data_IF_876233882917
#
_entry.id   IF_876233882917
#
_cell.length_a   1.000
_cell.length_b   1.000
_cell.length_c   1.000
_cell.angle_alpha   90.00
_cell.angle_beta   90.00
_cell.angle_gamma   90.00
#
_symmetry.space_group_name_H-M   'P 1'
#
loop_
_entity.id
_entity.type
_entity.pdbx_description
1 polymer ?
#
# COMPACT_ATOMS: atom_id res chain seq x y z
N UNK A 1 6.04 -6.28 21.08
CA UNK A 1 4.95 -6.39 20.55
C UNK A 1 5.69 -6.12 19.05
N UNK A 2 4.95 -7.15 18.15
CA UNK A 2 5.70 -6.98 17.03
C UNK A 2 5.29 -6.40 16.04
N UNK A 3 5.82 -6.01 15.23
CA UNK A 3 5.20 -4.91 14.12
C UNK A 3 5.15 -4.82 12.90
N UNK A 4 5.33 -6.37 12.36
CA UNK A 4 4.73 -7.00 11.43
C UNK A 4 3.17 -7.40 11.09
N UNK A 5 2.69 -7.29 12.39
CA UNK A 5 1.32 -7.70 11.90
C UNK A 5 0.27 -6.45 13.10
N UNK A 6 -0.07 -5.29 12.97
CA UNK A 6 -0.80 -4.72 14.01
C UNK A 6 -2.27 -4.92 14.24
N UNK A 7 -2.77 -4.63 15.27
CA UNK A 7 -4.06 -5.13 15.66
C UNK A 7 -4.94 -4.71 14.67
N UNK A 8 -6.16 -5.53 14.44
CA UNK A 8 -7.19 -5.01 13.41
C UNK A 8 -7.90 -3.83 13.99
N UNK A 9 -8.09 -2.74 13.51
CA UNK A 9 -9.15 -2.01 14.25
C UNK A 9 -10.69 -2.05 13.58
N UNK A 10 -11.71 -1.99 14.05
CA UNK A 10 -13.18 -1.85 13.38
C UNK A 10 -13.50 -0.51 12.53
N UNK A 11 -13.57 -0.61 11.65
CA UNK A 11 -14.27 0.38 10.56
C UNK A 11 -15.81 0.82 10.31
N UNK A 12 -16.43 1.60 10.75
CA UNK A 12 -18.11 1.78 10.13
C UNK A 12 -17.70 2.45 8.64
N UNK A 13 -18.57 1.93 7.61
CA UNK A 13 -18.89 2.95 6.19
C UNK A 13 -19.79 2.67 6.33
N UNK A 14 -20.56 3.29 5.40
CA UNK A 14 -21.92 3.24 4.48
C UNK A 14 -21.53 2.83 2.76
N UNK A 15 -22.23 2.03 2.33
CA UNK A 15 -22.43 1.40 1.58
C UNK A 15 -24.26 1.00 0.75
N UNK A 16 -24.05 1.14 -0.74
CA UNK A 16 -25.02 0.91 -1.30
C UNK A 16 -25.66 -0.39 -1.04
N UNK A 17 -26.94 -0.97 -0.45
CA UNK A 17 -27.71 -1.69 0.02
C UNK A 17 -27.76 -3.03 -1.38
N UNK A 18 -27.79 -2.55 -2.56
CA UNK A 18 -27.95 -3.41 -3.43
C UNK A 18 -26.27 -4.23 -4.08
N UNK A 19 -25.31 -3.15 -3.70
CA UNK A 19 -23.94 -3.92 -3.43
C UNK A 19 -23.26 -5.02 -2.78
N UNK A 20 -24.35 -4.46 -1.17
CA UNK A 20 -24.41 -5.40 -0.22
C UNK A 20 -24.53 -6.74 -0.48
N UNK A 21 -25.44 -6.33 -0.94
CA UNK A 21 -26.55 -7.72 -1.42
C UNK A 21 -26.04 -8.67 -2.37
N UNK A 22 -25.81 -8.16 -3.21
CA UNK A 22 -24.72 -8.90 -4.75
C UNK A 22 -23.81 -9.16 -4.06
N UNK A 23 -22.69 -8.86 -3.70
CA UNK A 23 -21.46 -8.75 -2.59
C UNK A 23 -22.15 -10.26 -1.96
N UNK A 24 -22.39 -10.54 -1.26
CA UNK A 24 -23.36 -11.38 -0.40
C UNK A 24 -23.27 -12.69 -1.12
N UNK A 25 -24.72 -12.62 -2.01
CA UNK A 25 -24.88 -13.59 -2.99
C UNK A 25 -23.75 -14.35 -3.68
N UNK A 26 -22.82 -13.26 -3.82
CA UNK A 26 -21.34 -13.95 -4.46
C UNK A 26 -20.63 -14.75 -4.16
N UNK A 27 -20.50 -14.30 -2.24
CA UNK A 27 -20.02 -14.95 -1.66
C UNK A 27 -18.48 -14.43 -1.02
N UNK A 28 -18.56 -13.03 -1.12
CA UNK A 28 -17.46 -11.90 -1.42
C UNK A 28 -17.20 -11.40 -0.43
N UNK A 29 -15.65 -11.53 -0.15
CA UNK A 29 -15.16 -10.93 1.05
C UNK A 29 -14.80 -9.15 0.90
N UNK A 30 -16.02 -8.73 1.53
CA UNK A 30 -16.10 -7.65 1.54
C UNK A 30 -14.93 -6.35 2.34
N UNK A 31 -14.58 -7.25 3.63
CA UNK A 31 -13.82 -6.89 4.10
C UNK A 31 -12.26 -6.56 3.66
N UNK A 32 -11.95 -8.42 2.75
CA UNK A 32 -10.84 -8.01 2.22
C UNK A 32 -10.82 -6.92 1.09
N UNK A 33 -11.46 -7.34 0.19
CA UNK A 33 -11.77 -6.33 -0.69
C UNK A 33 -11.56 -4.54 -0.85
N UNK A 34 -12.04 -4.31 0.18
CA UNK A 34 -11.83 -2.89 1.09
C UNK A 34 -10.27 -2.90 1.92
N UNK A 35 -9.91 -3.50 2.24
CA UNK A 35 -8.29 -3.59 2.77
C UNK A 35 -7.62 -3.37 1.83
N UNK A 36 -7.41 -4.42 0.77
CA UNK A 36 -6.66 -4.15 -0.59
C UNK A 36 -7.41 -2.71 -1.46
N UNK A 37 -8.20 -2.65 -1.52
CA UNK A 37 -8.58 -1.06 -1.91
C UNK A 37 -7.77 0.02 -1.07
N UNK A 38 -8.38 0.03 -0.22
CA UNK A 38 -7.43 1.07 0.90
C UNK A 38 -5.93 0.91 0.48
N UNK A 39 -5.10 0.02 0.79
CA UNK A 39 -3.86 -0.75 0.20
C UNK A 39 -3.04 0.60 -1.02
N UNK A 40 -4.13 -0.27 -2.27
CA UNK A 40 -3.76 0.41 -3.39
C UNK A 40 -3.56 1.74 -3.56
N UNK A 41 -4.56 2.64 -2.99
CA UNK A 41 -4.87 4.07 -2.47
C UNK A 41 -3.89 4.45 -1.71
N UNK A 42 -3.75 4.13 -0.47
CA UNK A 42 -2.77 4.66 0.03
C UNK A 42 -1.01 4.26 -0.47
N UNK A 43 -0.72 3.67 -1.05
CA UNK A 43 0.23 3.58 -2.02
C UNK A 43 0.51 4.21 -2.84
N UNK A 44 -0.93 4.74 -3.98
CA UNK A 44 -0.39 5.61 -5.21
C UNK A 44 -0.49 7.14 -4.62
N UNK A 45 -1.09 7.25 -3.38
CA UNK A 45 -0.84 8.48 -2.69
C UNK A 45 0.88 8.78 -2.33
N UNK A 46 1.22 7.67 -1.99
CA UNK A 46 2.31 7.72 -1.01
C UNK A 46 3.14 8.07 -2.97
N UNK A 47 3.02 7.16 -3.27
CA UNK A 47 4.07 7.60 -4.59
C UNK A 47 4.06 8.54 -5.27
N UNK A 48 2.91 9.15 -5.48
CA UNK A 48 2.37 10.43 -6.13
C UNK A 48 3.44 11.87 -5.08
N UNK A 49 3.32 11.40 -3.90
CA UNK A 49 3.85 12.30 -2.89
C UNK A 49 4.93 12.07 -2.79
N UNK A 50 5.86 11.24 -3.09
CA UNK A 50 7.25 10.65 -2.89
C UNK A 50 8.11 10.98 -4.46
N UNK A 51 7.56 11.41 -5.51
CA UNK A 51 7.77 11.07 -7.12
C UNK A 51 9.27 11.83 -7.21
N UNK A 52 9.05 13.35 -6.87
CA UNK A 52 10.21 14.05 -6.56
C UNK A 52 11.27 13.57 -6.14
N UNK A 53 11.18 13.08 -4.74
CA UNK A 53 12.02 12.62 -3.88
C UNK A 53 12.94 11.12 -4.44
N UNK A 54 12.11 10.36 -5.37
CA UNK A 54 12.78 9.33 -5.81
C UNK A 54 12.93 9.66 -6.98
N UNK A 55 12.70 10.49 -7.56
CA UNK A 55 13.29 11.34 -8.63
C UNK A 55 14.67 11.66 -8.48
N UNK A 56 14.94 12.24 -7.67
CA UNK A 56 16.37 12.80 -6.93
C UNK A 56 16.80 11.93 -6.49
N UNK A 57 16.42 10.71 -5.84
CA UNK A 57 17.44 9.61 -5.65
C UNK A 57 17.98 9.12 -6.69
N UNK A 58 17.24 8.72 -7.19
CA UNK A 58 17.46 8.13 -8.67
C UNK A 58 18.61 8.99 -9.07
N UNK A 59 18.61 10.18 -10.01
CA UNK A 59 19.45 10.46 -10.31
C UNK A 59 20.72 10.84 -9.59
N UNK A 60 20.66 11.03 -8.34
CA UNK A 60 22.15 11.00 -7.48
C UNK A 60 22.87 9.48 -7.33
N UNK A 61 21.78 8.40 -7.44
CA UNK A 61 22.32 6.89 -7.63
C UNK A 61 23.07 6.99 -8.95
N UNK A 62 22.54 7.25 -10.30
CA UNK A 62 22.61 7.23 -11.53
C UNK A 62 24.30 7.96 -11.57
N UNK A 63 24.45 8.88 -10.94
CA UNK A 63 25.71 9.56 -11.00
C UNK A 63 26.99 9.10 -10.08
N UNK A 64 26.33 9.05 -8.57
CA UNK A 64 27.29 8.54 -7.81
C UNK A 64 27.56 6.93 -7.28
N UNK A 65 27.09 5.99 -8.13
CA UNK A 65 26.29 4.91 -8.08
C UNK A 65 25.47 4.01 -6.45
N UNK A 66 25.57 3.05 -6.31
CA UNK A 66 25.03 2.67 -5.05
C UNK A 66 25.66 2.70 -3.86
N UNK A 67 24.79 3.59 -3.04
CA UNK A 67 24.94 3.60 -1.96
C UNK A 67 25.71 2.96 -0.67
N UNK A 68 26.91 2.76 -0.40
CA UNK A 68 27.37 1.24 0.22
C UNK A 68 27.84 -0.10 -0.62
N UNK A 69 27.44 -0.02 -1.79
CA UNK A 69 27.91 -1.06 -2.65
C UNK A 69 28.79 -1.65 -2.25
N UNK A 70 30.31 -1.11 -1.83
CA UNK A 70 31.39 -1.51 -1.20
C UNK A 70 30.57 -2.55 0.07
N UNK A 71 29.86 -2.81 0.82
CA UNK A 71 29.60 -3.36 2.18
C UNK A 71 28.78 -4.54 1.67
N UNK A 72 28.26 -4.63 0.35
CA UNK A 72 27.12 -5.75 0.11
C UNK A 72 28.09 -7.41 -0.14
N UNK A 73 27.91 -8.14 1.06
CA UNK A 73 27.68 -9.46 0.93
C UNK A 73 27.02 -10.06 0.00
N UNK A 74 27.54 -10.92 -0.90
CA UNK A 74 27.05 -11.92 -1.99
C UNK A 74 25.52 -12.81 -1.56
#
# INVERSE_FOLDING_TARGET
MSIANPPRQIVTFEAKRVTIDMANELGVDIAAICEEALRAEVRRRWQEANADAIKSINAWVEEHGLPLEKHRLF
#
